data_IF_900828830866
#
_entry.id   IF_900828830866
#
_cell.length_a   1.000
_cell.length_b   1.000
_cell.length_c   1.000
_cell.angle_alpha   90.00
_cell.angle_beta   90.00
_cell.angle_gamma   90.00
#
_symmetry.space_group_name_H-M   'P 1'
#
loop_
_entity.id
_entity.type
_entity.pdbx_description
1 polymer ?
#
# COMPACT_ATOMS: atom_id res chain seq x y z
N UNK A 1 -12.33 -3.59 21.76
CA UNK A 1 -10.69 -3.98 21.81
C UNK A 1 -10.51 -3.20 20.31
N UNK A 2 -10.28 -1.82 20.14
CA UNK A 2 -9.46 -1.90 19.09
C UNK A 2 -8.77 -2.74 18.49
N UNK A 3 -8.99 -2.47 17.30
CA UNK A 3 -7.88 -3.50 16.54
C UNK A 3 -6.94 -3.08 16.25
N UNK A 4 -5.67 -3.18 16.54
CA UNK A 4 -4.14 -2.25 16.54
C UNK A 4 -3.15 -3.52 15.63
N UNK A 5 -2.84 -2.79 14.42
CA UNK A 5 -1.75 -3.61 13.64
C UNK A 5 -0.55 -2.73 13.52
N UNK A 6 0.79 -3.35 13.63
CA UNK A 6 1.92 -3.17 13.44
C UNK A 6 2.45 -3.95 12.55
N UNK A 7 3.46 -2.62 12.16
CA UNK A 7 4.75 -2.95 11.21
C UNK A 7 5.81 -2.52 10.75
N UNK A 8 6.62 -2.68 10.05
CA UNK A 8 7.91 -1.70 9.70
C UNK A 8 8.54 -2.28 8.14
N UNK A 9 8.77 -1.53 7.61
CA UNK A 9 9.95 -1.39 6.54
C UNK A 9 11.01 -2.55 6.88
N UNK A 10 11.49 -3.09 6.03
CA UNK A 10 12.34 -4.23 5.86
C UNK A 10 13.47 -3.90 6.56
N UNK A 11 14.07 -2.38 6.97
CA UNK A 11 15.28 -2.17 7.59
C UNK A 11 14.83 -1.93 8.93
N UNK A 12 13.59 -1.72 9.08
CA UNK A 12 13.07 -1.46 10.77
C UNK A 12 13.15 0.23 10.96
N UNK A 13 13.30 0.86 10.05
CA UNK A 13 14.09 2.13 10.31
C UNK A 13 12.41 3.15 10.12
N UNK A 14 11.26 2.68 9.67
CA UNK A 14 10.63 2.79 9.65
C UNK A 14 9.38 1.90 10.38
N UNK A 15 8.46 2.38 11.31
CA UNK A 15 7.37 1.58 12.16
C UNK A 15 5.97 1.99 11.65
N UNK A 16 5.46 1.57 11.70
CA UNK A 16 3.94 1.89 11.49
C UNK A 16 3.00 1.14 12.69
N UNK A 17 2.01 1.44 13.08
CA UNK A 17 1.24 1.16 14.13
C UNK A 17 -0.23 2.27 13.69
N UNK A 18 -1.78 0.84 13.22
CA UNK A 18 -2.34 1.57 12.98
C UNK A 18 -4.11 1.31 13.83
N UNK A 19 -4.98 1.98 13.72
CA UNK A 19 -5.45 1.27 14.86
C UNK A 19 -7.31 1.67 14.09
N UNK A 20 -7.96 0.52 14.41
CA UNK A 20 -9.19 0.56 13.98
C UNK A 20 -9.33 -0.46 12.59
N UNK A 21 -10.41 -0.08 11.71
CA UNK A 21 -10.60 -1.23 10.64
C UNK A 21 -9.82 -1.11 9.57
N UNK A 22 -8.48 -1.72 9.20
CA UNK A 22 -8.97 -1.74 7.39
C UNK A 22 -9.09 -1.94 6.69
N UNK A 23 -9.31 -1.69 5.39
CA UNK A 23 -9.73 -1.86 4.34
C UNK A 23 -9.44 -3.45 3.79
N UNK A 24 -10.00 -3.81 3.12
CA UNK A 24 -9.62 -4.92 2.51
C UNK A 24 -8.18 -4.83 1.37
N UNK A 25 -7.20 -5.58 1.22
CA UNK A 25 -6.13 -4.96 0.24
C UNK A 25 -6.09 -5.24 -0.71
N UNK A 26 -6.23 -3.93 -2.28
CA UNK A 26 -6.10 -3.89 -3.34
C UNK A 26 -5.08 -4.35 -4.29
N UNK A 27 -5.19 -4.95 -5.23
CA UNK A 27 -3.69 -5.24 -6.12
C UNK A 27 -4.29 -4.05 -7.42
N UNK A 28 -3.07 -2.94 -6.71
CA UNK A 28 -3.14 -2.80 -8.46
C UNK A 28 -2.20 -2.50 -9.39
N UNK A 29 -2.39 -2.67 -10.62
CA UNK A 29 -1.71 -3.22 -11.84
C UNK A 29 -1.06 -2.12 -12.22
N UNK A 30 -1.07 -1.07 -12.00
CA UNK A 30 -1.19 0.29 -13.18
C UNK A 30 0.44 0.02 -13.83
N UNK A 31 0.85 1.37 -14.54
CA UNK A 31 2.62 1.01 -14.57
C UNK A 31 3.72 1.87 -13.80
N UNK A 32 3.38 2.44 -12.97
CA UNK A 32 3.77 3.12 -11.37
C UNK A 32 3.90 1.91 -10.77
N UNK A 33 3.04 1.27 -10.33
CA UNK A 33 2.91 0.29 -9.34
C UNK A 33 3.59 -1.08 -9.35
N UNK A 34 3.75 -1.21 -10.69
CA UNK A 34 4.82 -2.56 -11.57
C UNK A 34 6.38 -1.93 -11.65
N UNK A 35 6.53 -0.93 -11.95
CA UNK A 35 7.78 -0.32 -12.16
C UNK A 35 8.69 -0.27 -10.21
N UNK A 36 7.75 0.00 -9.54
CA UNK A 36 8.05 0.46 -8.24
C UNK A 36 8.43 -0.89 -7.36
N UNK A 37 7.52 -1.91 -7.46
CA UNK A 37 7.73 -3.68 -6.83
C UNK A 37 8.19 -4.70 -7.70
N UNK A 38 8.00 -4.58 -9.20
CA UNK A 38 8.07 -5.67 -10.06
C UNK A 38 6.92 -6.55 -10.16
N UNK A 39 6.24 -5.85 -9.48
CA UNK A 39 4.45 -7.17 -9.89
C UNK A 39 3.27 -5.94 -9.76
N UNK A 40 2.83 -5.63 -8.45
CA UNK A 40 1.70 -4.69 -8.18
C UNK A 40 1.59 -4.13 -6.63
N UNK A 41 1.06 -2.93 -6.57
CA UNK A 41 1.23 -2.18 -5.03
C UNK A 41 -0.06 -3.47 -4.77
N UNK A 42 0.04 -3.98 -3.27
CA UNK A 42 -0.75 -4.52 -2.77
C UNK A 42 -0.78 -3.63 -1.15
N UNK A 43 -1.87 -2.77 -1.33
CA UNK A 43 -2.53 -2.05 -0.05
C UNK A 43 -3.41 -1.88 0.38
N UNK A 44 -3.75 -1.63 2.18
CA UNK A 44 -5.14 -1.26 2.69
C UNK A 44 -4.79 -0.01 2.53
N UNK A 45 -6.19 0.42 3.00
CA UNK A 45 -5.91 1.78 3.89
C UNK A 45 -6.61 2.15 4.94
N UNK A 46 -6.12 2.75 5.82
CA UNK A 46 -6.51 3.76 6.82
C UNK A 46 -7.26 5.07 7.26
N UNK A 47 -7.93 5.52 8.11
CA UNK A 47 -7.74 7.40 7.94
C UNK A 47 -6.46 7.35 8.41
N UNK A 48 -5.89 9.03 7.92
CA UNK A 48 -4.63 9.61 8.40
C UNK A 48 -4.19 9.59 9.78
N UNK A 49 -5.84 9.84 10.54
CA UNK A 49 -5.58 10.30 12.21
C UNK A 49 -5.56 8.69 13.08
N UNK A 50 -5.51 8.00 12.25
CA UNK A 50 -5.68 6.30 12.79
C UNK A 50 -4.30 5.89 12.52
N UNK A 51 -3.24 6.30 12.07
CA UNK A 51 -1.88 6.07 11.98
C UNK A 51 -1.15 6.60 12.48
N UNK A 52 0.22 6.23 12.95
CA UNK A 52 0.97 6.46 13.62
C UNK A 52 2.50 6.25 12.93
N UNK A 53 3.15 6.88 12.65
CA UNK A 53 4.27 6.56 11.79
C UNK A 53 6.09 6.72 12.35
N UNK A 54 6.24 6.02 13.50
CA UNK A 54 7.69 6.29 13.67
C UNK A 54 8.85 6.44 12.46
N UNK A 55 10.14 7.26 12.94
CA UNK A 55 11.48 7.25 11.88
C UNK A 55 10.34 7.99 10.83
N UNK A 56 9.78 8.97 10.61
CA UNK A 56 8.72 9.88 9.79
C UNK A 56 10.03 10.61 8.59
N UNK A 57 11.05 10.60 9.24
CA UNK A 57 12.28 11.16 8.74
C UNK A 57 13.38 10.57 7.65
N UNK A 58 13.28 9.14 8.35
CA UNK A 58 13.62 7.78 6.90
C UNK A 58 12.26 7.19 5.65
N UNK A 59 11.52 8.22 5.99
CA UNK A 59 10.21 8.32 4.72
C UNK A 59 11.13 9.11 3.98
N UNK A 60 11.09 8.95 2.25
CA UNK A 60 11.23 9.76 1.01
C UNK A 60 9.46 9.66 0.30
N UNK A 61 9.32 11.13 0.18
CA UNK A 61 8.22 11.08 -0.73
C UNK A 61 8.09 11.27 -2.34
N UNK A 62 8.07 10.86 -3.02
CA UNK A 62 8.10 11.31 -4.38
C UNK A 62 6.38 11.29 -5.08
N UNK A 63 6.55 13.20 -5.70
CA UNK A 63 5.07 13.32 -6.03
C UNK A 63 4.88 12.06 -7.36
N UNK A 64 4.21 11.48 -7.61
CA UNK A 64 4.07 10.36 -8.63
C UNK A 64 2.97 10.88 -9.58
N UNK A 65 2.25 11.58 -9.52
CA UNK A 65 1.07 12.59 -10.01
C UNK A 65 1.28 13.95 -9.91
N UNK A 66 0.16 14.80 -10.74
CA UNK A 66 -0.55 16.15 -9.96
C UNK A 66 -1.25 15.71 -8.87
N UNK A 67 -1.62 14.79 -8.44
CA UNK A 67 -2.71 14.49 -7.26
C UNK A 67 -2.33 13.61 -6.10
N UNK A 68 -1.08 13.19 -6.19
CA UNK A 68 -0.71 11.93 -5.84
C UNK A 68 0.91 12.25 -5.16
N UNK A 69 1.30 11.59 -4.12
CA UNK A 69 1.99 11.21 -3.90
C UNK A 69 2.59 9.37 -3.30
N UNK A 70 3.84 8.83 -3.32
CA UNK A 70 4.30 7.71 -3.00
C UNK A 70 5.30 8.17 -1.80
N UNK A 71 5.31 7.26 -0.48
CA UNK A 71 6.43 7.01 0.28
C UNK A 71 7.28 6.11 0.57
N UNK A 72 7.90 6.06 0.63
CA UNK A 72 9.74 5.07 0.26
C UNK A 72 10.10 5.51 1.50
N UNK A 73 11.62 4.25 2.33
CA UNK A 73 12.26 4.05 3.23
C UNK A 73 13.62 4.28 2.24
N UNK A 74 14.12 5.25 3.13
CA UNK A 74 15.09 6.05 2.71
C UNK A 74 16.29 5.03 2.54
N UNK A 75 16.12 4.00 3.22
CA UNK A 75 17.46 3.02 3.92
C UNK A 75 16.90 1.52 2.78
N UNK A 76 16.41 0.99 2.97
CA UNK A 76 16.04 -0.33 2.47
C UNK A 76 15.19 -0.44 1.07
N UNK A 77 14.20 1.07 0.73
CA UNK A 77 13.42 1.27 -0.64
C UNK A 77 11.89 0.67 -0.49
N UNK A 78 11.82 -0.04 0.89
CA UNK A 78 10.34 -0.51 0.72
C UNK A 78 9.58 0.40 0.61
N UNK A 79 8.17 0.23 -0.65
CA UNK A 79 7.22 1.26 -0.53
C UNK A 79 6.59 1.02 0.76
N UNK A 80 6.09 2.33 1.15
CA UNK A 80 5.00 2.62 2.35
C UNK A 80 4.49 3.22 2.10
N UNK A 81 3.76 4.18 0.87
CA UNK A 81 2.44 4.96 1.54
C UNK A 81 2.15 5.15 0.09
N UNK A 82 0.74 5.09 -0.17
CA UNK A 82 0.14 5.97 -1.13
C UNK A 82 -0.76 6.96 -0.65
N UNK A 83 -0.59 8.37 -1.09
CA UNK A 83 -1.57 9.04 -0.54
C UNK A 83 -1.62 10.39 -1.83
N UNK A 84 -3.25 10.35 -1.95
CA UNK A 84 -3.82 11.90 -2.76
C UNK A 84 -3.67 12.93 -1.70
N UNK A 85 -3.92 14.15 -2.21
CA UNK A 85 -3.31 15.71 -1.56
C UNK A 85 -4.94 16.01 -1.31
N UNK A 86 -6.12 15.39 -0.93
CA UNK A 86 -7.14 15.49 -0.44
C UNK A 86 -7.69 14.83 0.02
N UNK A 87 -7.01 13.57 0.56
CA UNK A 87 -7.66 12.19 0.88
C UNK A 87 -7.29 12.27 2.30
N UNK A 88 -8.46 11.60 3.21
CA UNK A 88 -8.81 11.65 4.44
C UNK A 88 -8.02 10.61 4.76
N UNK A 89 -7.78 9.73 4.41
CA UNK A 89 -6.98 7.59 4.04
C UNK A 89 -5.48 8.31 3.54
N UNK A 90 -4.88 7.04 4.13
CA UNK A 90 -3.84 6.27 3.59
C UNK A 90 -3.31 5.12 2.93
N UNK A 91 -3.21 4.94 1.84
CA UNK A 91 -2.57 3.73 1.80
C UNK A 91 -1.25 3.45 2.22
N UNK A 92 -1.71 1.95 2.89
CA UNK A 92 -0.09 1.38 3.32
C UNK A 92 0.19 0.31 2.54
N UNK A 93 1.39 -0.18 2.51
CA UNK A 93 1.79 -1.13 1.55
C UNK A 93 1.41 -2.63 2.24
N UNK A 94 0.80 -3.87 2.12
CA UNK A 94 -0.26 -4.76 3.13
C UNK A 94 1.17 -5.74 3.39
N UNK A 95 2.27 -5.54 2.81
CA UNK A 95 3.49 -6.14 2.81
C UNK A 95 4.64 -5.83 4.44
N UNK A 96 4.20 -4.45 4.63
CA UNK A 96 4.73 -3.72 5.84
C UNK A 96 4.23 -4.63 7.28
N UNK A 97 3.18 -4.96 7.71
CA UNK A 97 2.04 -5.69 8.54
C UNK A 97 3.19 -6.59 8.96
N UNK A 98 3.36 -6.75 10.51
CA UNK A 98 4.28 -7.62 11.11
C UNK A 98 3.38 -9.42 11.53
N UNK A 99 1.69 -9.11 11.06
CA UNK A 99 0.87 -9.80 10.55
C UNK A 99 0.15 -9.90 9.49
N UNK A 100 0.59 -10.43 8.37
CA UNK A 100 0.03 -9.69 6.96
C UNK A 100 -1.29 -10.66 7.13
N UNK A 101 -1.76 -11.96 8.14
CA UNK A 101 -2.46 -12.48 7.60
C UNK A 101 -3.98 -12.36 7.84
N UNK A 102 -4.42 -11.81 8.54
CA UNK A 102 -5.61 -11.20 8.94
C UNK A 102 -5.92 -9.92 7.74
N UNK A 103 -5.00 -9.66 6.79
CA UNK A 103 -5.43 -8.76 5.57
C UNK A 103 -5.80 -10.09 5.02
N UNK A 104 -6.80 -9.39 3.98
CA UNK A 104 -7.75 -9.93 2.95
C UNK A 104 -7.33 -9.58 1.90
N UNK A 105 -7.06 -9.74 0.55
CA UNK A 105 -6.89 -9.12 -0.93
C UNK A 105 -8.43 -9.24 -0.88
N UNK A 106 -9.08 -8.25 -1.79
CA UNK A 106 -10.79 -8.04 -2.06
C UNK A 106 -10.60 -7.66 -3.97
N UNK A 107 -9.80 -7.36 -4.53
CA UNK A 107 -9.84 -7.18 -5.49
C UNK A 107 -8.86 -6.42 -6.68
N UNK A 108 -8.86 -6.55 -7.65
CA UNK A 108 -7.71 -6.22 -8.66
C UNK A 108 -8.17 -5.02 -9.48
N UNK A 109 -7.16 -3.97 -9.52
CA UNK A 109 -7.73 -2.15 -10.11
C UNK A 109 -6.69 -2.22 -11.41
N UNK A 110 -6.75 -1.38 -12.22
CA UNK A 110 -5.68 -1.13 -13.45
C UNK A 110 -5.48 -2.58 -14.05
N UNK A 111 -5.96 -3.88 -14.45
CA UNK A 111 -5.96 -5.03 -14.79
C UNK A 111 -5.94 -5.65 -16.60
N UNK A 112 -6.29 -4.09 -17.20
CA UNK A 112 -5.59 -3.71 -18.45
C UNK A 112 -3.68 -3.35 -18.82
N UNK A 113 -3.18 -3.15 -17.82
CA UNK A 113 -2.04 -2.52 -17.71
C UNK A 113 -1.16 -3.78 -17.16
N UNK A 114 -1.80 -4.75 -16.62
CA UNK A 114 -1.11 -6.10 -15.83
C UNK A 114 -0.41 -6.67 -16.78
N UNK A 115 0.90 -6.45 -16.47
CA UNK A 115 2.21 -7.62 -17.24
C UNK A 115 1.35 -9.17 -17.35
N UNK A 116 2.37 -9.27 -18.77
CA UNK A 116 2.08 -10.68 -19.27
C UNK A 116 2.64 -12.06 -18.71
N UNK A 117 3.11 -11.70 -17.58
CA UNK A 117 4.69 -12.59 -17.11
C UNK A 117 3.46 -13.18 -15.75
N UNK A 118 2.48 -13.08 -15.47
CA UNK A 118 1.90 -13.61 -14.35
C UNK A 118 0.42 -13.82 -14.50
N UNK A 119 -0.69 -14.66 -13.70
CA UNK A 119 -1.67 -14.77 -13.67
C UNK A 119 -2.91 -14.08 -12.92
N UNK A 120 -3.67 -13.90 -12.29
CA UNK A 120 -4.67 -13.43 -11.30
C UNK A 120 -5.72 -14.37 -11.17
N UNK A 121 -5.59 -15.59 -10.34
CA UNK A 121 -6.58 -16.66 -10.44
C UNK A 121 -6.88 -17.26 -9.08
N UNK A 122 -6.76 -16.15 -8.30
CA UNK A 122 -7.89 -15.94 -7.00
C UNK A 122 -9.05 -16.05 -6.67
N UNK A 123 -9.56 -15.68 -7.88
CA UNK A 123 -11.22 -15.56 -8.01
C UNK A 123 -11.75 -14.35 -8.01
N UNK A 124 -10.78 -13.41 -7.43
CA UNK A 124 -11.04 -11.97 -7.02
C UNK A 124 -11.85 -11.40 -8.15
N UNK A 125 -12.99 -9.67 -8.03
CA UNK A 125 -13.01 -9.23 -8.75
C UNK A 125 -12.06 -8.44 -9.54
N UNK A 126 -11.77 -8.20 -10.70
CA UNK A 126 -10.62 -7.66 -11.41
C UNK A 126 -11.46 -6.44 -12.52
N UNK A 127 -11.12 -4.90 -12.26
CA UNK A 127 -11.52 -4.04 -13.32
C UNK A 127 -10.16 -3.51 -13.87
N UNK A 128 -10.24 -3.54 -15.38
CA UNK A 128 -9.60 -2.88 -16.27
C UNK A 128 -9.00 -1.59 -16.07
N UNK A 129 -9.31 -0.91 -14.95
CA UNK A 129 -8.92 0.42 -14.40
C UNK A 129 -9.05 0.56 -13.19
N UNK A 130 -9.43 2.26 -12.54
CA UNK A 130 -9.71 1.91 -11.41
C UNK A 130 -11.03 1.91 -11.29
N UNK A 131 -11.71 1.36 -9.90
CA UNK A 131 -12.63 1.26 -8.96
C UNK A 131 -13.86 2.79 -8.88
#
# INVERSE_FOLDING_TARGET
>A
MTEENNGSCLCGAVKIRTTGPLRDVVGCHCSQCRKQTGLYFAATNVATDHVTVDGGENVSWYRSSPAASRGFCKTCGSALFWVADDADQISIMAGLFDDPNDLKMGHHIYCADKAGFYGLHDGLPQFPQSD
#
